data_IF_664069569417
#
_entry.id   IF_664069569417
#
_cell.length_a   1.000
_cell.length_b   1.000
_cell.length_c   1.000
_cell.angle_alpha   90.00
_cell.angle_beta   90.00
_cell.angle_gamma   90.00
#
_symmetry.space_group_name_H-M   'P 1'
#
loop_
_entity.id
_entity.type
_entity.pdbx_description
1 polymer ?
#
# COMPACT_ATOMS: atom_id res chain seq x y z
N UNK A 1 -4.76 3.48 7.10
CA UNK A 1 -5.16 4.39 6.07
C UNK A 1 -4.34 4.10 4.94
N UNK A 2 -4.93 4.14 4.11
CA UNK A 2 -3.99 4.46 2.52
C UNK A 2 -4.35 5.35 1.31
N UNK A 3 -3.69 6.24 0.87
CA UNK A 3 -3.96 7.00 -0.32
C UNK A 3 -3.26 6.78 -1.49
N UNK A 4 -4.11 7.03 -2.26
CA UNK A 4 -3.58 6.33 -3.65
C UNK A 4 -3.42 7.08 -5.04
N UNK A 5 -2.30 8.45 -5.38
CA UNK A 5 -2.00 9.22 -5.73
C UNK A 5 -1.63 8.10 -7.18
N UNK A 6 -1.97 8.64 -8.05
CA UNK A 6 -1.86 8.69 -9.60
C UNK A 6 -0.50 9.21 -9.65
N UNK A 7 0.71 9.13 -10.42
CA UNK A 7 1.88 9.32 -10.82
C UNK A 7 2.41 8.67 -11.86
N UNK A 8 2.44 9.48 -13.05
CA UNK A 8 3.21 9.61 -14.55
C UNK A 8 4.79 9.13 -14.01
N UNK A 9 5.17 7.99 -14.66
CA UNK A 9 6.69 7.76 -14.73
C UNK A 9 7.59 8.45 -15.12
N UNK A 10 7.45 9.64 -16.23
CA UNK A 10 7.78 10.84 -16.40
C UNK A 10 7.86 12.12 -15.79
N UNK A 11 6.79 11.56 -14.73
CA UNK A 11 6.98 13.07 -13.52
C UNK A 11 8.23 13.54 -13.08
N UNK A 12 8.27 15.11 -12.67
CA UNK A 12 9.80 15.34 -12.30
C UNK A 12 9.64 15.15 -10.74
N UNK A 13 10.31 15.46 -9.56
CA UNK A 13 10.57 15.00 -8.61
C UNK A 13 10.19 16.34 -7.88
N UNK A 14 9.98 17.57 -8.83
CA UNK A 14 9.02 18.73 -8.10
C UNK A 14 7.81 18.56 -8.45
N UNK A 15 7.35 18.12 -9.41
CA UNK A 15 5.61 17.39 -9.66
C UNK A 15 5.79 16.58 -8.34
N UNK A 16 6.14 15.74 -8.00
CA UNK A 16 5.73 14.76 -6.67
C UNK A 16 6.24 15.35 -5.65
N UNK A 17 6.62 16.44 -5.35
CA UNK A 17 7.15 16.95 -3.86
C UNK A 17 5.70 17.59 -3.69
N UNK A 18 5.18 18.39 -4.79
CA UNK A 18 3.91 19.72 -4.99
C UNK A 18 2.61 18.56 -4.31
N UNK A 19 2.67 17.48 -5.74
CA UNK A 19 1.63 16.01 -4.95
C UNK A 19 1.87 15.45 -3.10
N UNK A 20 2.80 15.60 -3.00
CA UNK A 20 3.25 15.28 -1.70
C UNK A 20 2.31 16.45 -0.52
N UNK A 21 2.90 17.45 -0.94
CA UNK A 21 1.82 18.81 -0.40
C UNK A 21 0.58 18.98 -0.21
N UNK A 22 0.26 18.60 -1.85
CA UNK A 22 -1.55 18.95 -2.09
C UNK A 22 -2.14 17.63 -1.60
N UNK A 23 -1.53 16.49 -1.54
CA UNK A 23 -2.55 15.21 -0.95
C UNK A 23 -2.26 14.68 -0.07
N UNK A 24 -0.87 14.85 1.01
CA UNK A 24 -0.38 14.53 1.80
C UNK A 24 -0.36 15.32 3.06
N UNK A 25 0.24 16.68 2.33
CA UNK A 25 0.64 17.73 4.12
C UNK A 25 -0.58 18.16 4.58
N UNK A 26 -1.30 18.75 3.04
CA UNK A 26 -2.58 19.28 3.34
C UNK A 26 -3.60 18.77 4.48
N UNK A 27 -3.42 17.44 4.26
CA UNK A 27 -4.44 16.50 5.03
C UNK A 27 -4.24 15.85 5.96
N UNK A 28 -3.09 15.63 6.08
CA UNK A 28 -2.50 15.02 7.39
C UNK A 28 -1.60 15.69 8.17
N UNK A 29 -1.48 16.81 7.81
CA UNK A 29 -0.25 17.79 8.20
C UNK A 29 1.11 17.20 8.06
N UNK A 30 2.22 17.72 8.74
CA UNK A 30 3.06 17.57 8.19
C UNK A 30 4.09 16.27 9.73
N UNK A 31 4.65 15.26 8.50
CA UNK A 31 4.43 14.08 9.70
C UNK A 31 5.87 13.74 10.08
N UNK A 32 6.18 13.61 11.93
CA UNK A 32 7.07 13.69 12.57
C UNK A 32 8.01 12.52 12.04
N UNK A 33 8.23 11.75 11.23
CA UNK A 33 8.54 10.66 10.43
C UNK A 33 7.90 9.92 9.36
N UNK A 34 8.26 9.21 8.31
CA UNK A 34 8.60 8.54 7.12
C UNK A 34 9.23 7.56 7.11
N UNK A 35 8.73 6.66 6.96
CA UNK A 35 9.45 4.81 6.14
C UNK A 35 8.98 5.26 4.84
N UNK A 36 10.30 5.43 3.79
CA UNK A 36 9.95 5.26 2.59
C UNK A 36 10.91 4.21 1.92
N UNK A 37 10.60 3.73 0.42
CA UNK A 37 11.29 2.36 0.18
C UNK A 37 12.62 2.78 -0.66
N UNK A 38 13.54 2.26 -1.14
CA UNK A 38 14.50 2.81 -1.94
C UNK A 38 14.54 2.95 -3.50
N UNK A 39 13.52 3.43 -3.41
CA UNK A 39 12.93 4.22 -4.87
C UNK A 39 13.74 5.07 -5.09
N UNK A 40 14.86 5.48 -6.51
CA UNK A 40 15.51 6.35 -6.55
C UNK A 40 15.15 7.75 -6.24
N UNK A 41 13.49 7.79 -6.38
CA UNK A 41 13.29 9.38 -6.15
C UNK A 41 13.21 9.84 -5.00
N UNK A 42 13.22 8.60 -4.47
CA UNK A 42 13.43 9.38 -3.03
C UNK A 42 14.72 9.22 -2.09
N UNK A 43 15.81 8.37 -2.69
CA UNK A 43 16.69 8.23 -2.28
C UNK A 43 17.56 9.68 -3.24
N UNK A 44 17.18 9.64 -3.70
CA UNK A 44 17.64 11.55 -4.71
C UNK A 44 18.10 12.13 -3.54
N UNK A 45 19.22 13.08 -3.66
CA UNK A 45 19.78 14.20 -2.64
C UNK A 45 18.24 15.43 -1.95
N UNK A 46 17.47 15.54 -3.31
CA UNK A 46 16.30 16.45 -3.31
C UNK A 46 15.35 15.88 -2.00
N UNK A 47 14.93 14.53 -2.38
CA UNK A 47 13.43 14.26 -1.79
C UNK A 47 14.33 14.05 0.35
N UNK A 48 15.45 13.62 0.70
CA UNK A 48 15.94 13.87 2.20
C UNK A 48 15.43 15.60 2.48
N UNK A 49 16.52 15.92 1.72
CA UNK A 49 16.06 17.82 1.80
C UNK A 49 15.34 18.55 1.85
N UNK A 50 14.24 17.91 0.92
CA UNK A 50 13.03 18.35 1.40
C UNK A 50 12.38 18.08 2.81
N UNK A 51 12.32 16.83 3.11
CA UNK A 51 11.73 16.15 4.54
C UNK A 51 12.66 16.86 5.91
N UNK A 52 13.86 17.02 5.70
CA UNK A 52 14.79 18.17 6.76
C UNK A 52 14.30 19.00 6.57
N UNK A 53 13.50 20.05 5.75
CA UNK A 53 13.40 21.39 5.79
C UNK A 53 11.67 21.21 6.54
N UNK A 54 11.07 20.51 6.47
CA UNK A 54 9.73 20.54 6.85
C UNK A 54 9.83 19.93 8.26
N UNK A 55 11.16 19.34 8.81
CA UNK A 55 10.75 18.59 10.21
C UNK A 55 10.93 17.18 10.09
N UNK A 56 10.80 16.50 9.47
CA UNK A 56 10.47 14.96 9.01
C UNK A 56 11.79 14.11 9.52
N UNK A 57 11.71 13.69 10.25
CA UNK A 57 12.33 12.27 10.14
C UNK A 57 12.24 11.25 8.84
N UNK A 58 13.36 11.42 8.13
CA UNK A 58 13.11 10.20 6.80
C UNK A 58 13.93 8.92 7.46
N UNK A 59 13.49 8.14 7.26
CA UNK A 59 13.77 6.54 7.79
C UNK A 59 13.46 5.91 6.21
N UNK A 60 14.58 4.99 5.92
CA UNK A 60 14.76 4.03 4.78
C UNK A 60 14.73 2.42 4.93
N UNK A 61 12.91 1.67 4.70
CA UNK A 61 13.42 0.64 4.64
C UNK A 61 14.64 -0.37 4.22
N UNK A 62 14.85 -1.07 5.20
CA UNK A 62 16.15 -2.19 4.90
C UNK A 62 15.40 -3.17 4.20
N UNK A 63 17.03 -3.52 3.50
CA UNK A 63 16.43 -4.68 2.18
C UNK A 63 16.79 -5.64 3.06
N UNK A 64 15.83 -6.52 3.32
CA UNK A 64 15.72 -8.24 3.45
C UNK A 64 15.85 -7.92 5.21
N UNK A 65 14.80 -6.74 5.77
CA UNK A 65 14.04 -7.31 6.99
C UNK A 65 12.43 -7.88 7.81
N UNK A 66 12.52 -8.56 7.23
CA UNK A 66 11.34 -9.38 7.32
C UNK A 66 10.41 -9.22 8.42
N UNK A 67 10.96 -8.62 9.72
CA UNK A 67 10.15 -8.80 11.02
C UNK A 67 9.65 -7.06 11.18
N UNK A 68 10.18 -6.47 10.29
CA UNK A 68 9.40 -4.58 10.70
C UNK A 68 8.96 -4.11 9.24
N UNK A 69 9.41 -4.92 8.18
CA UNK A 69 8.90 -4.33 6.74
C UNK A 69 8.15 -5.26 6.37
N UNK A 70 7.81 -6.90 6.94
CA UNK A 70 7.22 -8.01 6.46
C UNK A 70 5.98 -7.52 6.26
N UNK A 71 5.46 -6.91 7.47
CA UNK A 71 4.00 -6.18 7.49
C UNK A 71 3.37 -5.21 6.74
N UNK A 72 4.11 -4.45 6.10
CA UNK A 72 3.61 -3.77 4.87
C UNK A 72 3.76 -3.50 3.78
N UNK A 73 5.07 -4.36 3.66
CA UNK A 73 5.46 -5.41 2.33
C UNK A 73 4.07 -6.19 2.16
N UNK A 74 3.40 -7.40 2.98
CA UNK A 74 2.47 -7.79 2.69
C UNK A 74 1.03 -6.57 2.55
N UNK A 75 0.96 -5.77 3.25
CA UNK A 75 -0.10 -4.81 2.68
C UNK A 75 0.13 -4.20 1.75
N UNK A 76 0.94 -3.61 1.32
CA UNK A 76 1.12 -3.51 -0.33
C UNK A 76 0.82 -4.58 -1.12
N UNK A 77 1.14 -5.66 -0.85
CA UNK A 77 1.23 -6.64 -1.85
C UNK A 77 -0.61 -7.23 -2.17
N UNK A 78 -1.01 -6.79 -1.02
CA UNK A 78 -2.32 -7.48 -1.19
C UNK A 78 -3.26 -6.06 -1.67
N UNK A 79 -2.58 -5.02 -1.86
CA UNK A 79 -3.24 -3.82 -2.19
C UNK A 79 -3.02 -4.02 -3.87
N UNK A 80 -1.53 -4.20 -3.64
CA UNK A 80 -1.53 -3.88 -5.32
C UNK A 80 -2.35 -5.89 -5.64
N UNK A 81 -2.63 -7.04 -5.70
CA UNK A 81 -3.17 -7.75 -6.09
C UNK A 81 -4.47 -7.28 -6.38
N UNK A 82 -4.94 -6.53 -5.29
CA UNK A 82 -6.56 -5.51 -5.26
C UNK A 82 -6.69 -4.84 -6.57
N UNK A 83 -5.84 -3.91 -6.80
CA UNK A 83 -5.77 -3.02 -7.96
C UNK A 83 -5.69 -3.65 -9.04
N UNK A 84 -4.77 -4.55 -9.01
CA UNK A 84 -4.70 -5.58 -9.97
C UNK A 84 -6.14 -6.18 -10.94
N UNK A 85 -6.61 -6.79 -9.85
CA UNK A 85 -7.90 -7.55 -10.42
C UNK A 85 -8.72 -6.71 -10.47
N UNK A 86 -8.93 -5.49 -9.68
CA UNK A 86 -10.00 -4.24 -9.64
C UNK A 86 -10.04 -3.47 -11.43
N UNK A 87 -8.77 -3.04 -11.86
CA UNK A 87 -8.67 -2.50 -12.74
C UNK A 87 -8.62 -3.47 -14.74
N UNK A 88 -8.49 -4.78 -14.28
CA UNK A 88 -9.12 -5.74 -15.00
C UNK A 88 -10.45 -5.77 -15.35
N UNK A 89 -11.47 -5.86 -14.25
CA UNK A 89 -12.94 -5.98 -14.28
C UNK A 89 -13.37 -4.40 -14.24
N UNK A 90 -13.01 -3.11 -14.14
CA UNK A 90 -13.79 -2.15 -13.78
C UNK A 90 -13.08 -1.49 -15.14
N UNK A 91 -13.39 -1.46 -16.40
CA UNK A 91 -13.20 -1.16 -17.46
C UNK A 91 -13.33 0.00 -17.96
N UNK A 92 -11.99 0.97 -18.57
CA UNK A 92 -11.51 2.53 -18.54
C UNK A 92 -10.79 2.50 -18.13
N UNK A 93 -10.71 4.00 -17.75
CA UNK A 93 -9.41 4.42 -17.49
C UNK A 93 -8.63 4.21 -15.51
N UNK A 94 -8.11 3.48 -15.25
CA UNK A 94 -7.24 2.72 -13.96
C UNK A 94 -7.77 3.69 -12.90
N UNK A 95 -7.12 5.17 -13.64
CA UNK A 95 -6.67 6.35 -12.31
C UNK A 95 -8.23 6.91 -12.12
N UNK A 96 -9.18 6.78 -12.25
CA UNK A 96 -10.65 7.65 -12.09
C UNK A 96 -10.98 6.38 -11.39
N UNK A 97 -10.97 5.29 -11.00
CA UNK A 97 -11.49 4.36 -9.75
C UNK A 97 -10.39 4.36 -8.66
N UNK A 98 -9.26 5.13 -8.81
CA UNK A 98 -8.59 4.79 -7.35
C UNK A 98 -9.21 5.52 -6.13
N UNK A 99 -10.18 6.49 -6.72
CA UNK A 99 -10.94 7.13 -5.19
C UNK A 99 -11.64 6.44 -4.24
N UNK A 100 -12.17 5.73 -5.60
CA UNK A 100 -13.47 4.34 -5.21
C UNK A 100 -12.43 3.33 -4.44
N UNK A 101 -11.35 2.47 -5.31
CA UNK A 101 -10.72 1.78 -4.77
C UNK A 101 -10.24 2.05 -3.12
N UNK A 102 -9.46 3.21 -2.83
CA UNK A 102 -9.13 4.04 -1.38
C UNK A 102 -10.18 4.21 -0.69
N UNK A 103 -11.16 4.56 -1.26
CA UNK A 103 -12.70 4.39 -0.24
C UNK A 103 -12.75 2.82 0.11
N UNK A 104 -12.91 1.79 -0.54
CA UNK A 104 -13.66 0.64 -0.71
C UNK A 104 -12.38 0.24 0.69
N UNK A 105 -11.04 0.52 0.77
CA UNK A 105 -10.39 0.07 1.55
C UNK A 105 -9.98 0.42 2.98
N UNK A 106 -9.88 1.87 2.83
CA UNK A 106 -10.09 2.38 4.15
C UNK A 106 -11.66 2.16 5.05
N UNK A 107 -12.88 1.66 4.38
CA UNK A 107 -13.82 1.39 4.78
C UNK A 107 -13.94 -0.15 5.13
N UNK A 108 -12.93 -0.76 4.77
CA UNK A 108 -13.22 -2.24 5.37
C UNK A 108 -12.78 -2.41 6.55
N UNK A 109 -12.57 -3.49 6.91
CA UNK A 109 -12.61 -3.74 8.41
C UNK A 109 -11.49 -4.54 8.80
N UNK A 110 -10.70 -3.93 9.46
CA UNK A 110 -9.18 -4.79 9.59
C UNK A 110 -8.74 -5.17 10.79
N UNK A 111 -8.92 -6.16 10.54
CA UNK A 111 -8.62 -7.15 11.97
C UNK A 111 -7.61 -6.62 13.29
N UNK A 112 -6.02 -6.19 12.76
CA UNK A 112 -5.29 -5.93 13.50
C UNK A 112 -5.70 -4.64 13.98
N UNK A 113 -6.55 -3.55 13.65
CA UNK A 113 -6.88 -2.10 14.61
C UNK A 113 -8.64 -2.46 15.20
N UNK A 114 -9.11 -3.94 14.73
CA UNK A 114 -10.92 -4.36 15.37
C UNK A 114 -11.56 -3.00 14.73
N UNK A 115 -11.26 -2.19 13.79
CA UNK A 115 -12.43 -1.19 13.24
C UNK A 115 -12.17 -0.97 12.25
N UNK A 116 -12.46 -0.09 10.80
CA UNK A 116 -12.18 0.69 9.30
C UNK A 116 -11.16 1.59 10.02
N UNK A 117 -9.91 1.96 9.24
CA UNK A 117 -9.17 3.06 9.16
C UNK A 117 -9.82 4.01 9.19
N UNK A 118 -11.11 4.14 8.45
CA UNK A 118 -11.86 5.26 8.41
C UNK A 118 -12.18 5.63 9.73
N UNK A 119 -13.15 5.37 10.19
CA UNK A 119 -13.49 5.70 11.68
C UNK A 119 -12.48 5.67 12.72
N UNK A 120 -11.13 5.38 12.50
CA UNK A 120 -9.76 5.65 13.23
C UNK A 120 -9.86 6.81 13.08
N UNK A 121 -9.60 7.38 12.00
CA UNK A 121 -9.36 8.79 11.24
C UNK A 121 -10.39 9.92 11.63
N UNK A 122 -11.55 9.46 11.14
CA UNK A 122 -12.71 10.42 11.51
C UNK A 122 -13.75 10.39 13.22
N UNK A 123 -13.66 9.10 13.92
CA UNK A 123 -14.21 8.58 14.70
C UNK A 123 -15.58 8.67 14.90
N UNK A 124 -15.79 8.32 14.06
CA UNK A 124 -17.25 8.03 13.51
C UNK A 124 -17.28 6.88 12.23
N UNK A 125 -18.87 6.10 11.61
CA UNK A 125 -18.95 5.66 11.08
C UNK A 125 -19.07 5.81 9.83
N UNK A 126 -18.34 4.84 8.63
CA UNK A 126 -18.77 5.72 7.51
C UNK A 126 -19.78 5.51 7.15
N UNK A 127 -20.84 6.24 6.53
CA UNK A 127 -21.64 6.57 5.89
C UNK A 127 -21.56 6.03 4.30
N UNK A 128 -22.42 5.10 4.07
CA UNK A 128 -21.75 4.69 2.40
C UNK A 128 -23.59 4.36 1.62
N UNK A 129 -23.14 4.75 0.44
CA UNK A 129 -24.07 4.44 -0.41
C UNK A 129 -25.42 3.63 -0.02
N UNK A 130 -24.88 2.62 0.44
CA UNK A 130 -25.71 1.20 0.76
C UNK A 130 -25.80 1.06 2.26
N UNK A 131 -25.30 1.68 3.01
CA UNK A 131 -25.85 1.82 4.59
C UNK A 131 -25.28 2.93 5.01
N UNK A 132 -26.68 3.84 5.13
CA UNK A 132 -27.28 5.30 5.71
C UNK A 132 -27.91 4.63 7.46
N UNK A 133 -26.72 4.34 8.21
CA UNK A 133 -27.61 4.58 9.91
C UNK A 133 -28.44 6.08 10.10
N UNK A 134 -29.48 5.88 10.15
CA UNK A 134 -30.59 7.06 10.95
C UNK A 134 -31.15 7.99 10.13
N UNK A 135 -31.11 8.58 8.47
CA UNK A 135 -32.25 8.69 8.48
C UNK A 135 -32.82 8.40 6.99
N UNK A 136 -34.22 8.23 7.24
CA UNK A 136 -35.46 8.23 6.48
C UNK A 136 -35.58 7.05 5.19
N UNK A 137 -36.76 6.72 4.90
CA UNK A 137 -37.09 5.81 4.08
C UNK A 137 -37.15 5.78 3.16
N UNK A 138 -36.60 4.30 2.30
CA UNK A 138 -35.93 4.55 0.50
C UNK A 138 -36.66 4.94 -0.03
N UNK A 139 -36.53 6.12 -0.84
CA UNK A 139 -37.32 6.35 -2.59
C UNK A 139 -36.48 5.43 -3.43
N UNK A 140 -36.19 4.18 -3.54
CA UNK A 140 -35.11 3.46 -4.26
C UNK A 140 -35.13 4.11 -6.15
N UNK A 141 -35.68 5.18 -6.09
CA UNK A 141 -35.76 5.71 -7.39
C UNK A 141 -34.34 6.83 -7.45
N UNK A 142 -33.06 6.84 -7.78
CA UNK A 142 -32.29 7.25 -7.38
C UNK A 142 -30.94 7.21 -8.41
N UNK A 143 -30.62 7.44 -9.14
CA UNK A 143 -29.33 7.97 -10.14
C UNK A 143 -28.80 7.19 -10.71
N UNK A 144 -28.57 6.25 -11.96
CA UNK A 144 -27.59 5.39 -12.93
C UNK A 144 -26.07 5.80 -12.02
N UNK A 145 -25.53 6.62 -11.86
CA UNK A 145 -24.17 6.86 -10.64
C UNK A 145 -23.90 6.18 -9.14
N UNK A 146 -25.24 6.33 -8.02
CA UNK A 146 -25.02 5.37 -7.66
C UNK A 146 -25.24 4.14 -7.66
N UNK A 147 -26.10 3.54 -8.68
CA UNK A 147 -25.98 2.24 -8.67
C UNK A 147 -24.60 1.75 -9.38
N UNK A 148 -24.02 2.67 -10.15
CA UNK A 148 -22.95 2.01 -10.75
C UNK A 148 -22.02 1.80 -9.59
N UNK A 149 -21.87 3.38 -8.58
CA UNK A 149 -20.69 3.33 -7.38
C UNK A 149 -20.74 1.98 -6.41
N UNK A 150 -22.29 1.52 -6.42
CA UNK A 150 -22.77 0.40 -5.53
C UNK A 150 -21.73 -0.86 -5.96
N UNK A 151 -22.13 -0.83 -6.98
CA UNK A 151 -21.97 -2.09 -7.74
C UNK A 151 -20.32 -2.08 -7.44
N UNK A 152 -19.50 -1.01 -7.83
CA UNK A 152 -18.02 -1.27 -7.87
C UNK A 152 -17.48 -0.88 -6.48
N UNK A 153 -18.14 -0.51 -5.77
CA UNK A 153 -17.42 -1.13 -4.32
C UNK A 153 -17.77 -2.39 -3.76
N UNK A 154 -18.90 -2.87 -4.41
CA UNK A 154 -19.11 -4.43 -3.92
C UNK A 154 -17.88 -5.01 -4.88
N UNK A 155 -17.62 -5.09 -5.78
CA UNK A 155 -16.78 -5.50 -6.50
C UNK A 155 -15.11 -5.16 -5.98
N UNK A 156 -14.42 -3.97 -5.31
CA UNK A 156 -13.52 -3.86 -4.87
C UNK A 156 -13.32 -4.41 -3.44
N UNK A 157 -14.33 -4.62 -2.78
CA UNK A 157 -14.31 -5.64 -1.62
C UNK A 157 -13.99 -6.62 -1.96
N UNK A 158 -14.91 -7.50 -2.51
CA UNK A 158 -14.42 -8.66 -3.30
C UNK A 158 -13.00 -9.26 -3.32
N UNK A 159 -12.66 -8.06 -4.58
CA UNK A 159 -11.06 -8.03 -4.94
C UNK A 159 -10.25 -7.83 -3.60
N UNK A 160 -10.72 -7.33 -2.89
CA UNK A 160 -9.90 -7.06 -1.58
C UNK A 160 -9.58 -8.28 -0.65
N UNK A 161 -10.78 -8.91 -0.42
CA UNK A 161 -11.23 -10.37 0.15
C UNK A 161 -10.45 -11.24 -0.47
N UNK A 162 -10.48 -11.84 -1.82
CA UNK A 162 -9.44 -12.74 -2.62
C UNK A 162 -7.95 -12.51 -2.38
N UNK A 163 -7.67 -10.58 -2.51
CA UNK A 163 -6.64 -10.64 -2.31
C UNK A 163 -6.11 -10.81 -1.33
N UNK A 164 -7.00 -10.81 -0.03
CA UNK A 164 -6.06 -11.58 1.58
C UNK A 164 -6.08 -12.50 1.75
N UNK A 165 -7.08 -13.59 1.19
CA UNK A 165 -7.25 -15.25 1.12
C UNK A 165 -6.12 -15.50 0.93
N UNK A 166 -5.81 -15.20 -0.59
CA UNK A 166 -4.96 -15.33 -1.32
C UNK A 166 -3.10 -15.49 -0.63
N UNK A 167 -3.23 -14.42 0.19
CA UNK A 167 -2.29 -14.01 0.57
C UNK A 167 -1.67 -15.24 1.97
N UNK A 168 -2.81 -15.28 2.81
CA UNK A 168 -3.15 -15.72 3.70
C UNK A 168 -2.83 -17.21 3.93
N UNK A 169 -3.43 -17.79 2.18
CA UNK A 169 -2.87 -19.20 1.73
C UNK A 169 -1.65 -19.70 1.44
N UNK A 170 -0.97 -18.58 1.08
CA UNK A 170 0.37 -18.52 0.17
C UNK A 170 1.10 -18.62 2.15
N UNK A 171 1.22 -17.79 2.89
CA UNK A 171 1.53 -17.96 4.02
C UNK A 171 1.67 -18.74 4.60
N UNK A 172 0.21 -19.75 5.16
CA UNK A 172 -0.23 -20.65 6.14
C UNK A 172 0.80 -21.95 5.14
N UNK A 173 0.75 -22.21 4.10
CA UNK A 173 1.44 -23.26 3.10
C UNK A 173 2.75 -23.37 3.36
N UNK A 174 3.40 -21.95 3.82
CA UNK A 174 4.73 -21.74 3.68
C UNK A 174 5.87 -21.89 5.04
N UNK A 175 4.55 -21.60 6.02
CA UNK A 175 5.19 -21.37 7.45
C UNK A 175 5.51 -22.39 7.98
N UNK A 176 6.90 -22.47 8.49
CA UNK A 176 7.56 -23.48 9.32
C UNK A 176 8.13 -22.67 10.16
N UNK A 177 8.18 -23.35 11.45
CA UNK A 177 8.96 -22.90 12.39
C UNK A 177 9.85 -22.86 12.56
N UNK A 178 11.06 -22.11 12.22
CA UNK A 178 12.11 -21.57 12.66
C UNK A 178 12.56 -20.39 13.85
N UNK A 179 13.35 -21.23 14.43
CA UNK A 179 13.95 -20.38 15.54
C UNK A 179 15.54 -20.35 15.46
N UNK A 180 15.60 -19.15 15.89
CA UNK A 180 17.41 -19.56 15.15
C UNK A 180 17.84 -18.65 16.64
N UNK A 181 19.58 -18.83 16.72
CA UNK A 181 20.00 -18.70 18.11
C UNK A 181 21.04 -17.51 17.86
N UNK A 182 21.83 -17.14 18.83
CA UNK A 182 22.60 -16.36 18.69
C UNK A 182 24.18 -17.08 18.68
N UNK A 183 24.69 -17.10 16.79
CA UNK A 183 25.73 -18.43 17.08
C UNK A 183 25.72 -18.89 15.93
N UNK A 184 23.88 -19.17 15.41
CA UNK A 184 24.06 -19.82 13.93
C UNK A 184 23.98 -19.37 12.82
N UNK A 185 24.87 -20.17 11.82
CA UNK A 185 24.84 -19.92 10.66
C UNK A 185 23.96 -19.29 9.82
N UNK A 186 23.35 -18.57 8.92
CA UNK A 186 22.26 -18.82 8.24
C UNK A 186 22.51 -17.82 6.70
N UNK A 187 22.16 -18.47 6.61
CA UNK A 187 22.57 -17.79 4.30
C UNK A 187 21.55 -16.67 3.98
N UNK A 188 22.19 -15.47 3.76
CA UNK A 188 21.48 -14.48 3.44
C UNK A 188 21.40 -14.29 1.65
N UNK A 189 20.37 -14.35 1.75
CA UNK A 189 19.39 -14.15 0.17
C UNK A 189 20.29 -12.99 -0.52
N UNK A 190 21.05 -13.10 -1.66
CA UNK A 190 21.73 -11.88 -2.78
C UNK A 190 20.14 -11.98 -3.09
N UNK A 191 19.86 -10.82 -3.40
CA UNK A 191 18.50 -10.37 -4.42
C UNK A 191 19.43 -9.99 -5.46
N UNK A 192 18.60 -10.45 -7.08
CA UNK A 192 19.51 -9.79 -8.12
C UNK A 192 18.29 -8.56 -8.31
N UNK A 193 19.22 -7.46 -7.36
CA UNK A 193 18.22 -6.01 -7.93
C UNK A 193 19.16 -5.88 -9.16
N UNK A 194 18.12 -5.39 -10.13
CA UNK A 194 19.13 -4.25 -11.76
C UNK A 194 19.58 -3.65 -10.93
N UNK A 195 21.35 -3.83 -11.17
CA UNK A 195 22.41 -3.20 -11.20
C UNK A 195 23.58 -2.71 -10.13
N UNK A 196 22.63 -3.52 -8.74
CA UNK A 196 23.20 -3.14 -7.51
C UNK A 196 24.13 -4.38 -7.27
N UNK A 197 25.69 -4.44 -7.75
CA UNK A 197 26.75 -4.92 -7.01
C UNK A 197 26.99 -4.53 -5.95
N UNK A 198 26.76 -5.57 -4.88
CA UNK A 198 27.65 -6.18 -3.97
C UNK A 198 28.41 -7.02 -3.63
N UNK A 199 28.68 -8.15 -4.20
CA UNK A 199 29.61 -8.98 -4.41
C UNK A 199 30.56 -9.25 -5.69
N UNK A 200 30.42 -8.34 -6.56
CA UNK A 200 31.11 -8.59 -7.77
C UNK A 200 30.81 -9.77 -8.66
N UNK A 201 29.83 -11.01 -9.03
CA UNK A 201 29.21 -11.41 -9.52
C UNK A 201 27.78 -11.37 -10.15
N UNK A 202 27.59 -10.94 -11.63
CA UNK A 202 26.00 -11.12 -12.55
C UNK A 202 26.56 -11.86 -12.65
N UNK A 203 25.46 -12.96 -13.01
CA UNK A 203 24.78 -13.76 -14.06
C UNK A 203 24.02 -15.03 -13.77
N UNK A 204 23.74 -15.67 -14.89
CA UNK A 204 23.37 -16.84 -14.80
C UNK A 204 23.92 -17.83 -13.89
N UNK A 205 23.66 -18.70 -12.68
CA UNK A 205 24.58 -19.34 -11.63
C UNK A 205 25.85 -18.67 -10.68
N UNK A 206 24.96 -17.74 -10.91
CA UNK A 206 25.90 -16.94 -9.45
C UNK A 206 25.06 -17.35 -8.26
N UNK A 207 26.35 -17.64 -7.00
CA UNK A 207 25.48 -17.75 -5.76
C UNK A 207 24.20 -16.95 -5.35
N UNK A 208 23.02 -17.18 -5.14
CA UNK A 208 22.24 -16.96 -4.80
C UNK A 208 21.93 -16.82 -3.12
N UNK A 209 22.88 -17.18 -2.20
CA UNK A 209 23.01 -16.85 -0.96
C UNK A 209 24.65 -16.83 -0.65
N UNK A 210 24.83 -16.47 0.20
CA UNK A 210 26.46 -16.22 1.06
C UNK A 210 25.89 -16.31 2.37
N UNK A 211 26.87 -17.38 3.25
CA UNK A 211 27.00 -17.90 4.74
C UNK A 211 27.47 -16.51 5.48
#
# INVERSE_FOLDING_TARGET
MARFIPIKATSTLDQLARLYVDKIVSQYGVQVSIVSNRDPRFTSKFWPSLQKAMGTRLKFSTSFHPQTDGQYERTIQTLEDMLRACVFQLKGSWDTHLPLMEFAYNNNYQSSISMTPYEVLYERPCRTPVCWSEVGERKLVGHELVQITTNNIKLIRENLRIAQDRQKSYADKRRRNLEFQAGDQVFLKLSPWRGVIRFGRKGKLSPRYIV
#
